data_IF_034718342476
#
_entry.id   IF_034718342476
#
_cell.length_a   1.000
_cell.length_b   1.000
_cell.length_c   1.000
_cell.angle_alpha   90.00
_cell.angle_beta   90.00
_cell.angle_gamma   90.00
#
_symmetry.space_group_name_H-M   'P 1'
#
loop_
_entity.id
_entity.type
_entity.pdbx_description
1 polymer ?
#
# COMPACT_ATOMS: atom_id res chain seq x y z
N UNK A 1 -17.04 -3.73 -19.02
CA UNK A 1 -16.45 -2.87 -19.32
C UNK A 1 -15.39 -2.60 -18.40
N UNK A 2 -14.70 -1.50 -18.50
CA UNK A 2 -13.20 -1.40 -16.55
C UNK A 2 -14.47 -0.08 -16.72
N UNK A 3 -14.27 0.41 -15.84
CA UNK A 3 -14.95 1.47 -14.97
C UNK A 3 -13.85 2.31 -14.57
N UNK A 4 -12.84 2.05 -13.46
CA UNK A 4 -12.08 3.17 -13.09
C UNK A 4 -11.04 1.89 -12.23
N UNK A 5 -9.47 3.01 -12.15
CA UNK A 5 -8.88 2.60 -11.67
C UNK A 5 -8.41 3.53 -10.07
N UNK A 6 -8.94 2.53 -9.17
CA UNK A 6 -8.76 3.23 -7.26
C UNK A 6 -7.59 3.82 -7.21
N UNK A 7 -6.68 2.78 -7.26
CA UNK A 7 -4.92 2.89 -7.02
C UNK A 7 -4.08 2.01 -7.43
N UNK A 8 -2.97 2.16 -7.12
CA UNK A 8 -2.05 1.27 -8.36
C UNK A 8 -0.87 0.42 -6.80
N UNK A 9 -1.25 -0.39 -6.22
CA UNK A 9 -0.57 -1.48 -5.21
C UNK A 9 1.16 -1.39 -5.83
N UNK A 10 1.40 -1.57 -4.63
CA UNK A 10 3.16 -1.76 -5.33
C UNK A 10 3.60 -2.57 -3.91
N UNK A 11 4.24 -3.64 -4.62
CA UNK A 11 5.10 -4.36 -3.07
C UNK A 11 6.25 -3.69 -3.39
N UNK A 12 6.96 -3.70 -2.26
CA UNK A 12 8.38 -3.27 -1.75
C UNK A 12 9.17 -3.69 -0.55
N UNK A 13 10.37 -3.99 -0.47
CA UNK A 13 11.37 -4.70 0.26
C UNK A 13 11.08 -3.87 1.34
N UNK A 14 11.03 -2.47 1.66
CA UNK A 14 11.16 -1.58 2.38
C UNK A 14 10.37 -0.30 2.69
N UNK A 15 9.23 -0.33 2.94
CA UNK A 15 8.24 0.27 2.99
C UNK A 15 8.46 1.77 3.59
N UNK A 16 9.36 2.09 4.36
CA UNK A 16 9.82 3.74 4.84
C UNK A 16 10.24 4.50 4.03
N UNK A 17 11.23 3.41 3.63
CA UNK A 17 12.40 3.80 2.25
C UNK A 17 11.63 4.56 1.17
N UNK A 18 10.64 4.04 0.45
CA UNK A 18 9.69 4.07 -0.68
C UNK A 18 8.60 4.86 -0.10
N UNK A 19 7.99 5.06 1.44
CA UNK A 19 7.19 6.68 1.52
C UNK A 19 7.98 7.83 1.43
N UNK A 20 9.22 7.64 2.01
CA UNK A 20 10.33 8.88 1.76
C UNK A 20 10.79 9.14 -0.01
N UNK A 21 10.87 8.09 -0.84
CA UNK A 21 11.13 8.44 -2.25
C UNK A 21 9.74 9.29 -2.91
N UNK A 22 8.68 8.03 -2.38
CA UNK A 22 7.30 9.16 -2.91
C UNK A 22 6.44 9.89 -2.82
N UNK A 23 7.07 10.60 -1.26
CA UNK A 23 6.54 12.17 -0.78
C UNK A 23 7.86 13.14 -1.18
N UNK A 24 9.11 12.74 -0.82
CA UNK A 24 9.69 13.90 -0.51
C UNK A 24 10.39 13.74 -2.22
N UNK A 25 10.40 12.99 -2.82
CA UNK A 25 11.28 13.29 -4.30
C UNK A 25 9.76 13.59 -5.55
N UNK A 26 8.96 12.77 -5.31
CA UNK A 26 7.91 12.73 -6.46
C UNK A 26 6.94 13.93 -5.77
N UNK A 27 6.83 14.00 -4.25
CA UNK A 27 5.79 15.13 -4.34
C UNK A 27 4.46 14.60 -3.69
N UNK A 28 4.09 12.81 -3.90
CA UNK A 28 2.69 12.69 -3.63
C UNK A 28 2.26 12.70 -1.77
N UNK A 29 1.39 12.96 -1.52
CA UNK A 29 0.70 13.21 -0.18
C UNK A 29 0.82 12.05 0.34
N UNK A 30 1.23 11.30 2.10
CA UNK A 30 0.85 10.58 2.55
C UNK A 30 -0.05 10.71 2.98
N UNK A 31 -1.26 9.62 3.20
CA UNK A 31 -2.26 9.86 3.72
C UNK A 31 -2.48 9.18 4.63
N UNK A 32 -1.33 8.46 5.39
CA UNK A 32 -1.85 7.08 6.03
C UNK A 32 -0.82 5.67 6.59
N UNK A 33 -1.08 4.96 7.04
CA UNK A 33 -0.11 3.75 7.52
C UNK A 33 -1.57 2.57 7.47
N UNK A 34 -2.01 1.34 6.98
CA UNK A 34 -2.59 0.33 7.99
C UNK A 34 -2.02 -0.71 8.38
N UNK A 35 -1.80 -1.56 9.01
CA UNK A 35 -1.17 -2.93 8.95
C UNK A 35 -2.24 -3.73 9.01
N UNK A 36 -2.54 -4.47 7.50
CA UNK A 36 -3.59 -5.76 7.65
C UNK A 36 -2.95 -7.46 8.09
N UNK A 37 -3.84 -7.81 8.81
CA UNK A 37 -3.25 -9.09 9.32
C UNK A 37 -5.36 -9.19 9.45
N UNK A 38 -4.78 -11.00 9.99
CA UNK A 38 -6.81 -11.83 10.29
C UNK A 38 -6.64 -12.18 8.55
N UNK A 39 -7.65 -13.10 9.34
CA UNK A 39 -8.47 -14.42 8.14
C UNK A 39 -8.36 -13.68 6.64
N UNK A 40 -9.06 -12.56 6.38
CA UNK A 40 -9.23 -11.73 5.42
C UNK A 40 -8.21 -11.78 4.40
N UNK A 41 -7.00 -10.87 5.43
CA UNK A 41 -5.18 -10.75 4.71
C UNK A 41 -5.19 -12.12 4.07
N UNK A 42 -5.48 -13.12 4.60
CA UNK A 42 -4.76 -14.16 4.44
C UNK A 42 -5.65 -14.43 3.24
N UNK A 43 -6.96 -14.89 2.87
CA UNK A 43 -7.65 -14.89 2.08
C UNK A 43 -7.09 -13.88 1.00
N UNK A 44 -7.09 -12.49 1.04
CA UNK A 44 -6.87 -11.82 0.02
C UNK A 44 -5.56 -12.64 -0.83
N UNK A 45 -3.96 -12.59 0.19
CA UNK A 45 -3.24 -12.79 -0.08
C UNK A 45 -2.55 -14.43 -0.10
N UNK A 46 -3.72 -15.47 -0.15
CA UNK A 46 -3.42 -17.05 -0.03
C UNK A 46 -2.23 -17.29 0.81
N UNK A 47 -2.19 -16.83 1.21
CA UNK A 47 -1.06 -17.15 2.60
C UNK A 47 -1.52 -17.36 3.81
N UNK A 48 -1.07 -18.03 4.81
CA UNK A 48 -1.47 -18.31 6.06
C UNK A 48 -0.66 -17.31 7.35
N UNK A 49 -1.36 -16.29 7.91
CA UNK A 49 -0.63 -15.40 9.03
C UNK A 49 0.02 -14.84 8.60
N UNK A 50 -0.27 -14.07 7.37
CA UNK A 50 -0.05 -13.07 6.71
C UNK A 50 -0.25 -11.73 6.78
N UNK A 51 1.14 -10.52 7.13
CA UNK A 51 0.65 -9.33 7.66
C UNK A 51 1.33 -8.35 6.47
N UNK A 52 0.87 -7.63 6.37
CA UNK A 52 1.01 -6.04 5.33
C UNK A 52 1.27 -4.96 6.01
N UNK A 53 2.15 -4.32 6.16
CA UNK A 53 2.09 -2.82 6.10
C UNK A 53 2.14 -2.36 4.84
N UNK A 54 0.65 -1.66 4.68
CA UNK A 54 0.54 -0.40 3.34
C UNK A 54 0.44 0.88 3.42
N UNK A 55 0.91 1.81 3.29
CA UNK A 55 1.03 2.81 2.95
C UNK A 55 0.50 3.78 2.31
N UNK A 56 -0.54 4.59 2.31
CA UNK A 56 -1.31 5.45 1.24
C UNK A 56 -0.51 6.22 0.52
N UNK A 57 -0.45 6.55 0.03
CA UNK A 57 -0.08 8.35 -1.23
C UNK A 57 -1.36 8.90 -2.28
N UNK A 58 -1.32 9.50 -2.27
CA UNK A 58 -2.24 10.03 -3.03
C UNK A 58 -1.22 11.59 -4.26
N UNK A 59 -1.53 11.59 -5.01
CA UNK A 59 -1.12 12.99 -5.75
C UNK A 59 -2.43 14.24 -5.80
N UNK A 60 -1.74 15.11 -6.32
CA UNK A 60 -2.71 16.42 -6.40
C UNK A 60 -3.75 16.25 -7.21
#
# INVERSE_FOLDING_TARGET
MVGRIYHVGLTVSDLDRSIAFYRDILGLEFQGEILMEGEETDKMFRKENCKARVAYLNGS
#
